data_IF_500158564009
#
_entry.id   IF_500158564009
#
_cell.length_a   1.000
_cell.length_b   1.000
_cell.length_c   1.000
_cell.angle_alpha   90.00
_cell.angle_beta   90.00
_cell.angle_gamma   90.00
#
_symmetry.space_group_name_H-M   'P 1'
#
loop_
_entity.id
_entity.type
_entity.pdbx_description
1 polymer ?
#
# COMPACT_ATOMS: atom_id res chain seq x y z
N UNK A 1 58.40 -24.35 -24.92
CA UNK A 1 57.10 -24.95 -24.90
C UNK A 1 56.69 -24.42 -23.88
N UNK A 2 55.70 -23.50 -24.05
CA UNK A 2 55.26 -22.83 -23.03
C UNK A 2 53.93 -23.57 -23.10
N UNK A 3 53.09 -24.34 -21.41
CA UNK A 3 51.63 -24.68 -21.67
C UNK A 3 50.54 -23.68 -21.79
N UNK A 4 49.62 -23.67 -22.19
CA UNK A 4 48.29 -23.10 -22.08
C UNK A 4 47.82 -23.06 -21.11
N UNK A 5 47.14 -22.06 -20.47
CA UNK A 5 46.80 -21.60 -18.79
C UNK A 5 45.09 -22.23 -20.00
N UNK A 6 44.55 -23.10 -18.79
CA UNK A 6 43.45 -23.80 -18.71
C UNK A 6 42.82 -22.46 -18.42
N UNK A 7 42.13 -21.54 -19.32
CA UNK A 7 40.55 -20.76 -19.05
C UNK A 7 39.79 -21.39 -18.54
N UNK A 8 39.38 -22.00 -17.25
CA UNK A 8 38.19 -22.50 -16.72
C UNK A 8 37.66 -21.14 -16.33
N UNK A 9 36.60 -21.22 -17.48
CA UNK A 9 35.52 -19.92 -17.50
C UNK A 9 34.85 -21.00 -16.45
N UNK A 10 34.61 -20.66 -15.11
CA UNK A 10 33.65 -20.68 -13.95
C UNK A 10 32.58 -19.98 -13.85
N UNK A 11 31.50 -20.96 -14.46
CA UNK A 11 30.29 -19.96 -15.20
C UNK A 11 30.01 -19.85 -13.05
N UNK A 12 30.09 -18.87 -12.33
CA UNK A 12 30.10 -18.19 -11.07
C UNK A 12 28.29 -18.44 -11.17
N UNK A 13 27.44 -19.59 -10.87
CA UNK A 13 25.81 -19.99 -10.73
C UNK A 13 25.49 -19.08 -9.40
N UNK A 14 24.70 -17.69 -10.37
CA UNK A 14 24.32 -16.22 -9.63
C UNK A 14 23.23 -17.01 -8.37
N UNK A 15 23.86 -17.18 -7.33
CA UNK A 15 23.02 -18.11 -6.33
C UNK A 15 21.14 -17.53 -6.84
N UNK A 16 20.59 -18.50 -6.76
CA UNK A 16 18.63 -18.24 -7.32
C UNK A 16 18.43 -17.53 -5.72
N UNK A 17 18.51 -16.42 -6.05
CA UNK A 17 17.98 -15.77 -4.63
C UNK A 17 16.41 -16.19 -4.42
N UNK A 18 16.25 -17.29 -3.76
CA UNK A 18 14.62 -18.12 -3.42
C UNK A 18 14.06 -16.90 -2.31
N UNK A 19 12.99 -16.54 -2.35
CA UNK A 19 12.13 -16.04 -1.23
C UNK A 19 12.11 -14.92 -0.68
N UNK A 20 11.41 -14.35 -0.07
CA UNK A 20 11.20 -13.06 0.91
C UNK A 20 12.28 -13.06 1.79
N UNK A 21 13.11 -11.41 1.56
CA UNK A 21 14.59 -11.25 2.10
C UNK A 21 15.17 -9.71 1.63
N UNK A 22 15.84 -9.20 2.38
CA UNK A 22 16.39 -8.68 2.07
C UNK A 22 15.81 -7.01 1.97
N UNK A 23 16.23 -6.12 1.67
CA UNK A 23 14.50 -4.66 1.02
C UNK A 23 13.31 -5.40 0.96
N UNK A 24 13.00 -6.49 0.47
CA UNK A 24 11.80 -7.14 0.83
C UNK A 24 10.68 -7.40 1.86
N UNK A 25 11.53 -7.11 3.22
CA UNK A 25 11.44 -7.77 4.42
C UNK A 25 10.38 -6.13 4.85
N UNK A 26 11.93 -5.09 4.29
CA UNK A 26 10.70 -3.76 4.82
C UNK A 26 9.14 -3.60 4.12
N UNK A 27 9.19 -4.01 2.94
CA UNK A 27 7.54 -4.21 1.96
C UNK A 27 7.01 -5.19 2.80
N UNK A 28 7.93 -6.42 3.52
CA UNK A 28 6.95 -7.58 4.03
C UNK A 28 6.16 -6.77 5.34
N UNK A 29 6.98 -6.02 5.78
CA UNK A 29 6.40 -5.44 7.34
C UNK A 29 5.26 -4.46 6.84
N UNK A 30 5.88 -3.18 5.97
CA UNK A 30 4.44 -2.56 5.57
C UNK A 30 3.23 -2.89 5.20
N UNK A 31 3.49 -4.01 4.26
CA UNK A 31 2.06 -5.11 3.87
C UNK A 31 0.88 -5.14 5.24
N UNK A 32 1.69 -5.50 6.32
CA UNK A 32 1.16 -5.87 7.53
C UNK A 32 0.79 -4.56 8.08
N UNK A 33 1.52 -3.78 8.26
CA UNK A 33 1.10 -2.49 9.14
C UNK A 33 0.30 -1.50 8.97
N UNK A 34 0.56 -1.28 6.95
CA UNK A 34 -0.77 -0.70 6.36
C UNK A 34 -2.36 -1.22 6.71
N UNK A 35 -2.74 -1.84 6.80
CA UNK A 35 -4.46 -2.46 7.00
C UNK A 35 -4.46 -2.19 8.15
N UNK A 36 -3.39 -2.57 9.06
CA UNK A 36 -3.63 -2.05 10.72
C UNK A 36 -3.47 -0.48 10.88
N UNK A 37 -2.78 -0.03 10.22
CA UNK A 37 -3.08 1.77 10.70
C UNK A 37 -3.99 1.85 10.11
N UNK A 38 -4.80 1.55 9.31
CA UNK A 38 -6.45 2.14 8.83
C UNK A 38 -7.40 1.59 10.20
N UNK A 39 -7.12 0.89 10.14
CA UNK A 39 -8.10 0.05 11.45
C UNK A 39 -8.12 0.69 12.59
N UNK A 40 -7.18 0.89 12.84
CA UNK A 40 -6.78 2.35 14.01
C UNK A 40 -7.48 3.06 14.39
N UNK A 41 -6.93 4.24 13.16
CA UNK A 41 -6.81 5.39 12.57
C UNK A 41 -8.45 4.96 12.20
N UNK A 42 -9.44 4.54 11.93
CA UNK A 42 -10.65 4.24 12.06
C UNK A 42 -11.62 4.18 13.15
N UNK A 43 -10.86 3.25 14.30
CA UNK A 43 -11.61 3.18 15.36
C UNK A 43 -11.40 4.68 15.85
N UNK A 44 -10.20 5.25 16.24
CA UNK A 44 -10.14 6.73 16.70
C UNK A 44 -10.47 7.67 16.28
N UNK A 45 -10.64 7.69 15.03
CA UNK A 45 -11.35 9.01 14.41
C UNK A 45 -13.50 8.34 14.25
N UNK A 46 -13.55 7.36 14.70
CA UNK A 46 -15.09 7.34 15.10
C UNK A 46 -15.61 7.40 16.46
N UNK A 47 -14.44 7.20 17.45
CA UNK A 47 -14.38 6.86 18.68
C UNK A 47 -14.33 8.85 19.24
N UNK A 48 -14.07 9.65 18.33
CA UNK A 48 -13.87 10.54 18.51
C UNK A 48 -15.41 11.55 18.11
N UNK A 49 -15.96 11.08 17.04
CA UNK A 49 -16.92 12.04 16.86
C UNK A 49 -18.07 11.80 18.15
N UNK A 50 -18.86 12.79 18.53
CA UNK A 50 -20.15 13.17 18.95
C UNK A 50 -21.12 12.33 18.97
N UNK A 51 -21.76 11.92 20.24
CA UNK A 51 -22.80 10.66 20.11
C UNK A 51 -23.97 11.44 19.14
N UNK A 52 -24.37 9.79 19.04
CA UNK A 52 -25.93 9.96 17.85
C UNK A 52 -25.35 10.51 16.41
N UNK A 53 -23.86 11.04 16.11
CA UNK A 53 -23.70 11.32 14.62
C UNK A 53 -23.89 10.07 13.48
N UNK A 54 -23.46 9.06 13.96
CA UNK A 54 -23.86 7.88 13.18
C UNK A 54 -25.39 7.59 12.54
N UNK A 55 -26.08 7.73 13.72
CA UNK A 55 -28.05 7.75 13.62
C UNK A 55 -28.42 9.34 12.75
N UNK A 56 -27.33 10.23 12.72
CA UNK A 56 -27.52 11.98 11.97
C UNK A 56 -27.22 11.41 10.80
N UNK A 57 -26.56 10.72 10.19
CA UNK A 57 -25.64 10.38 8.83
C UNK A 57 -25.01 9.18 8.47
N UNK A 58 -26.25 8.15 8.65
CA UNK A 58 -26.43 6.66 8.22
C UNK A 58 -25.32 6.33 6.98
N UNK A 59 -25.86 7.02 5.92
CA UNK A 59 -25.34 6.57 4.46
C UNK A 59 -23.62 7.19 4.54
N UNK A 60 -23.50 8.44 5.14
CA UNK A 60 -22.10 8.59 5.05
C UNK A 60 -20.92 7.68 5.75
N UNK A 61 -21.94 7.11 7.06
CA UNK A 61 -20.75 6.05 8.21
C UNK A 61 -20.89 5.12 7.30
N UNK A 62 -21.60 4.36 6.45
CA UNK A 62 -21.83 2.96 5.73
C UNK A 62 -20.58 3.21 4.80
N UNK A 63 -21.06 4.14 3.93
CA UNK A 63 -20.10 4.42 2.87
C UNK A 63 -18.63 4.43 3.24
N UNK A 64 -18.09 5.56 4.33
CA UNK A 64 -16.86 6.09 4.53
C UNK A 64 -16.08 4.54 5.02
N UNK A 65 -17.03 4.21 5.83
CA UNK A 65 -16.62 2.67 6.74
C UNK A 65 -16.47 1.11 5.90
N UNK A 66 -17.41 1.40 4.84
CA UNK A 66 -17.48 0.17 4.19
C UNK A 66 -16.31 0.41 3.15
N UNK A 67 -16.14 1.37 2.41
CA UNK A 67 -14.69 1.83 1.75
C UNK A 67 -13.72 1.57 2.07
N UNK A 68 -13.49 2.04 3.29
CA UNK A 68 -11.99 1.95 4.19
C UNK A 68 -11.75 0.08 4.39
N UNK A 69 -12.56 -0.40 4.76
CA UNK A 69 -12.76 -1.87 5.13
C UNK A 69 -13.11 -2.37 3.51
N UNK A 70 -13.19 -1.92 2.67
CA UNK A 70 -12.85 -2.80 1.14
C UNK A 70 -11.51 -2.66 0.99
N UNK A 71 -11.35 -1.13 1.10
CA UNK A 71 -9.73 -1.56 0.85
C UNK A 71 -8.77 -2.10 1.80
N UNK A 72 -9.01 -2.05 2.71
CA UNK A 72 -8.31 -3.47 3.88
C UNK A 72 -8.54 -4.40 3.18
N UNK A 73 -9.17 -5.68 3.17
CA UNK A 73 -9.51 -6.02 2.34
C UNK A 73 -8.48 -6.69 1.00
N UNK A 74 -8.85 -5.37 0.06
CA UNK A 74 -7.94 -5.58 -1.05
C UNK A 74 -6.64 -5.80 -0.15
N UNK A 75 -6.11 -4.62 0.59
CA UNK A 75 -4.57 -4.59 0.92
C UNK A 75 -3.95 -6.20 1.43
N UNK A 76 -5.08 -6.79 2.22
CA UNK A 76 -4.60 -8.01 3.11
C UNK A 76 -4.53 -8.96 1.59
N UNK A 77 -5.25 -8.89 0.69
CA UNK A 77 -5.61 -9.49 -0.47
C UNK A 77 -4.06 -9.57 -1.13
N UNK A 78 -3.60 -8.22 -1.73
CA UNK A 78 -2.07 -7.80 -1.82
C UNK A 78 -1.27 -8.29 -0.87
N UNK A 79 -1.18 -8.43 0.11
CA UNK A 79 -0.21 -9.08 1.20
C UNK A 79 -0.33 -10.52 0.74
N UNK A 80 -1.36 -11.05 0.82
CA UNK A 80 -1.06 -12.15 0.51
C UNK A 80 -0.63 -12.88 -0.82
N UNK A 81 -0.98 -11.80 -1.73
CA UNK A 81 -0.10 -11.90 -3.20
C UNK A 81 1.35 -12.55 -2.57
N UNK A 82 1.60 -11.00 -1.90
CA UNK A 82 3.03 -11.10 -1.97
C UNK A 82 3.84 -12.11 -1.12
N UNK A 83 3.17 -12.42 0.17
CA UNK A 83 3.98 -13.47 0.67
C UNK A 83 3.93 -15.37 -0.19
N UNK A 84 2.66 -15.22 -1.08
CA UNK A 84 2.79 -16.15 -2.05
C UNK A 84 3.78 -15.93 -3.03
N UNK A 85 4.77 -15.02 -3.33
CA UNK A 85 5.72 -14.65 -4.35
C UNK A 85 4.97 -14.48 -5.48
N UNK A 86 3.54 -14.21 -5.73
CA UNK A 86 2.54 -14.15 -7.34
C UNK A 86 3.11 -13.25 -7.95
N UNK A 87 3.38 -13.57 -9.39
CA UNK A 87 3.80 -12.48 -10.47
C UNK A 87 2.71 -11.26 -10.47
N UNK A 88 1.39 -11.00 -10.42
CA UNK A 88 0.11 -10.22 -9.97
C UNK A 88 1.06 -9.61 -8.79
N UNK A 89 1.57 -9.64 -7.78
CA UNK A 89 1.66 -8.79 -6.56
C UNK A 89 2.56 -7.69 -6.87
N UNK A 90 3.33 -7.12 -7.81
CA UNK A 90 3.96 -6.44 -8.61
C UNK A 90 2.79 -4.94 -8.98
N UNK A 91 1.72 -5.58 -9.77
CA UNK A 91 0.86 -4.82 -10.78
C UNK A 91 -0.04 -4.59 -9.31
N UNK A 92 -1.03 -5.04 -8.67
CA UNK A 92 -1.37 -5.23 -7.45
C UNK A 92 -1.02 -3.96 -6.37
N UNK A 93 0.23 -3.94 -6.12
CA UNK A 93 1.22 -3.31 -5.23
C UNK A 93 0.56 -1.87 -5.99
N UNK A 94 1.07 -1.42 -6.84
CA UNK A 94 0.80 0.06 -7.73
C UNK A 94 -0.66 0.10 -7.52
N UNK A 95 -1.79 -0.55 -8.04
CA UNK A 95 -3.03 -0.37 -7.80
C UNK A 95 -3.57 -0.35 -6.36
N UNK A 96 -2.85 -0.98 -5.56
CA UNK A 96 -3.31 -0.55 -3.95
C UNK A 96 -2.79 0.81 -3.49
N UNK A 97 -1.59 1.23 -3.98
CA UNK A 97 -0.76 2.58 -4.14
C UNK A 97 -1.83 3.53 -4.31
N UNK A 98 -1.96 3.29 -6.08
CA UNK A 98 -2.79 4.42 -6.71
C UNK A 98 -4.31 4.87 -6.10
N UNK A 99 -5.32 4.15 -5.31
CA UNK A 99 -6.39 3.57 -4.75
C UNK A 99 -6.09 4.02 -3.53
N UNK A 100 -5.19 3.71 -2.83
CA UNK A 100 -4.84 4.32 -1.20
C UNK A 100 -4.66 6.12 -1.78
N UNK A 101 -3.90 6.42 -2.27
CA UNK A 101 -3.77 8.21 -2.69
C UNK A 101 -5.00 8.81 -3.25
N UNK A 102 -6.25 8.12 -3.75
CA UNK A 102 -7.21 8.66 -4.13
C UNK A 102 -8.76 8.46 -2.87
N UNK A 103 -8.54 7.38 -2.58
CA UNK A 103 -9.36 6.97 -1.54
C UNK A 103 -10.06 8.11 -0.36
N UNK A 104 -8.98 9.28 0.52
CA UNK A 104 -9.55 10.18 1.24
C UNK A 104 -9.86 11.19 0.32
N UNK A 105 -10.09 11.62 -0.92
CA UNK A 105 -10.87 12.30 -1.43
C UNK A 105 -12.20 11.96 -1.75
N UNK A 106 -12.11 10.32 -2.46
CA UNK A 106 -13.62 9.57 -2.76
C UNK A 106 -14.44 9.83 -1.37
N UNK A 107 -13.77 9.40 -0.58
CA UNK A 107 -14.71 9.29 0.56
C UNK A 107 -14.81 11.07 1.05
N UNK A 108 -13.67 12.04 1.28
CA UNK A 108 -14.46 13.07 0.89
C UNK A 108 -16.02 13.64 0.12
N UNK A 109 -16.11 13.16 -0.95
CA UNK A 109 -16.50 13.30 -1.94
C UNK A 109 -17.97 13.12 -1.28
N UNK A 110 -18.01 11.44 -1.06
CA UNK A 110 -18.81 10.85 -0.55
C UNK A 110 -19.50 11.25 0.61
N UNK A 111 -18.60 11.78 1.72
CA UNK A 111 -19.19 12.28 2.81
C UNK A 111 -19.75 13.65 3.10
N UNK A 112 -19.54 14.56 1.83
CA UNK A 112 -19.93 15.87 1.32
C UNK A 112 -21.20 15.65 0.96
N UNK A 113 -21.66 15.02 -0.51
CA UNK A 113 -22.46 14.42 -0.97
C UNK A 113 -23.75 13.87 0.32
N UNK A 114 -23.04 13.36 0.92
CA UNK A 114 -24.49 12.40 2.19
C UNK A 114 -24.89 13.00 3.18
N UNK A 115 -23.71 14.50 3.68
CA UNK A 115 -24.13 14.82 4.64
C UNK A 115 -24.24 16.41 4.35
N UNK A 116 -23.91 17.35 3.05
CA UNK A 116 -23.67 18.40 2.82
C UNK A 116 -23.04 19.15 3.61
N UNK A 117 -22.07 18.30 4.53
CA UNK A 117 -20.72 19.24 4.87
C UNK A 117 -19.79 18.85 4.10
N UNK A 118 -19.41 20.33 3.70
CA UNK A 118 -17.80 20.63 3.04
C UNK A 118 -16.57 19.80 3.83
N UNK A 119 -16.58 18.52 3.81
CA UNK A 119 -15.56 17.70 4.17
C UNK A 119 -14.61 18.22 3.42
N UNK A 120 -14.33 18.30 2.08
CA UNK A 120 -13.07 18.10 1.33
C UNK A 120 -12.35 19.77 1.87
N UNK A 121 -12.66 20.72 2.04
CA UNK A 121 -11.86 21.47 2.67
C UNK A 121 -10.88 21.06 3.96
N UNK A 122 -10.76 20.13 4.49
CA UNK A 122 -10.36 19.32 4.88
C UNK A 122 -9.02 18.90 4.53
N UNK A 123 -8.88 18.77 3.17
CA UNK A 123 -7.75 18.39 2.28
C UNK A 123 -6.61 18.71 2.02
N UNK A 124 -7.36 20.42 2.02
CA UNK A 124 -6.42 21.38 1.65
C UNK A 124 -5.77 21.90 3.28
N UNK A 125 -6.06 21.33 4.37
CA UNK A 125 -5.64 22.03 5.55
C UNK A 125 -3.92 21.57 5.57
N UNK A 126 -3.12 22.33 5.99
CA UNK A 126 -1.59 22.32 6.87
C UNK A 126 -1.44 20.64 7.02
N UNK A 127 -2.53 20.40 8.02
CA UNK A 127 -2.90 19.11 8.78
C UNK A 127 -2.87 17.77 7.99
N UNK A 128 -3.35 17.91 7.32
CA UNK A 128 -3.66 17.00 5.80
C UNK A 128 -2.52 16.64 5.32
N UNK A 129 -1.92 17.92 4.97
CA UNK A 129 -0.50 18.01 4.38
C UNK A 129 0.47 17.80 4.58
N UNK A 130 1.03 17.78 5.80
CA UNK A 130 2.06 17.66 6.39
C UNK A 130 2.12 15.73 6.88
N UNK A 131 1.21 15.27 6.61
CA UNK A 131 0.91 13.30 6.49
C UNK A 131 0.74 12.77 5.50
N UNK A 132 0.03 13.24 4.67
CA UNK A 132 0.02 12.82 2.92
C UNK A 132 0.87 12.71 2.37
N UNK A 133 1.32 14.23 2.06
CA UNK A 133 2.69 14.17 1.15
C UNK A 133 3.99 13.69 1.47
N UNK A 134 4.57 13.25 2.64
CA UNK A 134 5.68 12.34 3.00
C UNK A 134 4.96 11.24 3.08
N UNK A 135 3.69 11.05 3.08
CA UNK A 135 3.30 9.14 2.09
C UNK A 135 3.28 9.37 1.22
N UNK A 136 2.70 10.28 0.59
CA UNK A 136 3.03 10.09 -1.30
C UNK A 136 4.22 9.86 -1.69
N UNK A 137 5.45 10.96 -0.95
CA UNK A 137 6.43 10.69 -1.10
C UNK A 137 7.20 9.57 -1.20
N UNK A 138 7.21 8.66 -0.06
CA UNK A 138 7.75 7.54 0.57
C UNK A 138 6.97 6.45 -0.68
N UNK A 139 5.62 6.48 -0.90
CA UNK A 139 4.64 5.34 -1.38
C UNK A 139 5.17 5.52 -2.79
N UNK A 140 5.69 6.58 -3.50
CA UNK A 140 6.43 6.52 -5.27
C UNK A 140 7.95 6.33 -5.14
N UNK A 141 9.07 6.46 -4.28
CA UNK A 141 9.97 5.59 -4.01
C UNK A 141 9.61 4.28 -3.96
N UNK A 142 8.43 3.37 -2.83
CA UNK A 142 8.41 1.99 -3.34
C UNK A 142 8.02 1.92 -4.36
N UNK A 143 6.93 2.37 -5.22
CA UNK A 143 6.60 2.04 -6.60
C UNK A 143 7.40 2.07 -7.47
N UNK A 144 8.88 2.88 -7.45
CA UNK A 144 9.77 2.90 -8.39
C UNK A 144 10.81 1.81 -8.33
N UNK A 145 10.28 1.37 -6.95
CA UNK A 145 11.76 0.27 -6.62
C UNK A 145 10.94 -1.24 -7.25
N UNK A 146 9.86 -1.17 -6.78
CA UNK A 146 8.74 -2.39 -7.36
C UNK A 146 8.97 -2.82 -8.87
N UNK A 147 9.32 -1.50 -9.60
CA UNK A 147 9.22 -1.29 -10.94
C UNK A 147 10.33 -1.36 -11.72
N UNK A 148 11.34 -1.26 -10.95
CA UNK A 148 12.89 -0.82 -11.31
C UNK A 148 13.59 -2.09 -10.88
N UNK A 149 13.34 -2.82 -9.55
CA UNK A 149 14.12 -3.93 -8.86
C UNK A 149 14.26 -4.69 -9.51
N UNK A 150 15.23 -5.23 -10.30
CA UNK A 150 15.63 -6.79 -10.65
C UNK A 150 15.50 -8.16 -9.64
N UNK A 151 15.71 -7.21 -8.22
CA UNK A 151 15.36 -8.71 -7.36
C UNK A 151 14.02 -8.27 -6.87
N UNK A 152 12.86 -7.99 -7.14
CA UNK A 152 11.28 -7.45 -7.10
C UNK A 152 11.01 -8.99 -8.36
N UNK A 153 11.85 -8.55 -9.50
CA UNK A 153 11.34 -9.62 -11.00
C UNK A 153 11.67 -10.72 -10.43
N UNK A 154 12.90 -10.82 -10.08
CA UNK A 154 13.20 -12.31 -9.64
C UNK A 154 12.75 -13.49 -8.40
N UNK A 155 12.33 -12.38 -7.57
CA UNK A 155 11.33 -12.97 -6.64
C UNK A 155 9.80 -13.61 -6.75
N UNK A 156 9.17 -12.69 -7.46
CA UNK A 156 7.43 -12.50 -7.78
C UNK A 156 7.03 -13.45 -9.57
N UNK A 157 7.82 -14.35 -9.65
CA UNK A 157 7.28 -15.00 -10.94
C UNK A 157 6.25 -16.55 -10.65
N UNK A 158 5.98 -16.43 -9.39
CA UNK A 158 4.74 -17.78 -9.39
C UNK A 158 3.43 -17.23 -9.44
#
# INVERSE_FOLDING_TARGET
MAEPYSTATETVEQPKLKGIGGWLILMAIGQVVGPIQILTGMIEEYGSLPEGTAARYPLAFIGDGGMRLAYVGFLIYVAVQFFKTRATFPSLFIVSYIVGLALPFVVGVWVTATTGINTLANLATPDFLKVYAPGAVVGAIWVAYVVNSVRVRNTFIN
#
